data_IF_648657444953
#
_entry.id   IF_648657444953
#
_cell.length_a   1.000
_cell.length_b   1.000
_cell.length_c   1.000
_cell.angle_alpha   90.00
_cell.angle_beta   90.00
_cell.angle_gamma   90.00
#
_symmetry.space_group_name_H-M   'P 1'
#
loop_
_entity.id
_entity.type
_entity.pdbx_description
1 polymer ?
#
# COMPACT_ATOMS: atom_id res chain seq x y z
N UNK A 1 -32.00 -0.21 -8.37
CA UNK A 1 -30.98 -1.24 -9.20
C UNK A 1 -29.81 -0.31 -10.30
N UNK A 2 -30.26 1.28 -10.49
CA UNK A 2 -29.05 1.79 -11.38
C UNK A 2 -27.90 1.94 -9.98
N UNK A 3 -28.55 2.85 -8.94
CA UNK A 3 -27.15 3.00 -8.25
C UNK A 3 -25.92 1.99 -8.40
N UNK A 4 -26.57 0.36 -8.41
CA UNK A 4 -25.17 -0.68 -7.89
C UNK A 4 -24.24 -0.95 -9.31
N UNK A 5 -25.00 0.03 -10.94
CA UNK A 5 -24.60 -0.62 -11.28
C UNK A 5 -22.65 0.58 -12.19
N UNK A 6 -22.77 1.43 -11.11
CA UNK A 6 -21.95 2.75 -11.31
C UNK A 6 -20.44 2.38 -10.18
N UNK A 7 -20.82 2.04 -9.36
CA UNK A 7 -20.04 1.39 -8.19
C UNK A 7 -18.75 0.22 -8.93
N UNK A 8 -19.32 -0.17 -9.79
CA UNK A 8 -18.85 -1.46 -10.54
C UNK A 8 -17.74 -0.60 -11.56
N UNK A 9 -18.07 0.08 -12.23
CA UNK A 9 -17.32 0.82 -12.84
C UNK A 9 -16.15 1.89 -12.10
N UNK A 10 -16.21 2.01 -11.27
CA UNK A 10 -15.33 3.14 -10.86
C UNK A 10 -14.06 2.00 -10.35
N UNK A 11 -14.40 1.21 -9.60
CA UNK A 11 -13.68 -0.42 -9.49
C UNK A 11 -12.68 -0.66 -10.55
N UNK A 12 -13.09 -0.63 -11.78
CA UNK A 12 -12.69 -1.68 -12.47
C UNK A 12 -11.79 0.06 -13.41
N UNK A 13 -11.85 1.06 -13.41
CA UNK A 13 -10.51 1.69 -13.89
C UNK A 13 -9.58 2.27 -13.05
N UNK A 14 -9.77 1.74 -11.44
CA UNK A 14 -8.96 1.66 -10.42
C UNK A 14 -7.39 0.52 -10.31
N UNK A 15 -7.80 -0.58 -11.00
CA UNK A 15 -6.88 -1.89 -11.47
C UNK A 15 -6.36 -1.20 -13.02
N UNK A 16 -7.03 -0.61 -14.11
CA UNK A 16 -5.94 -0.50 -15.09
C UNK A 16 -5.02 0.71 -14.79
N UNK A 17 -5.19 1.65 -13.97
CA UNK A 17 -3.52 2.46 -14.12
C UNK A 17 -2.72 1.87 -13.37
N UNK A 18 -2.91 1.17 -12.50
CA UNK A 18 -1.66 0.31 -11.69
C UNK A 18 -0.48 -0.57 -12.58
N UNK A 19 -1.06 -0.23 -14.02
CA UNK A 19 -0.59 -1.76 -14.73
C UNK A 19 0.96 -0.73 -15.58
N UNK A 20 0.65 0.41 -15.89
CA UNK A 20 1.40 1.28 -16.55
C UNK A 20 3.12 1.42 -16.34
N UNK A 21 3.27 0.77 -15.32
CA UNK A 21 5.04 1.39 -14.04
C UNK A 21 5.58 0.09 -14.41
N UNK A 22 5.73 -0.93 -15.24
CA UNK A 22 6.43 -1.92 -15.59
C UNK A 22 7.16 -1.35 -16.72
N UNK A 23 8.46 -0.34 -16.36
CA UNK A 23 9.97 0.15 -17.38
C UNK A 23 10.77 -0.82 -16.64
N UNK A 24 10.82 -2.20 -17.70
CA UNK A 24 12.19 -3.09 -17.94
C UNK A 24 13.31 -2.06 -17.58
N UNK A 25 13.92 -2.14 -16.81
CA UNK A 25 15.44 -1.37 -16.47
C UNK A 25 16.34 -2.81 -16.77
N UNK A 26 16.53 -3.01 -18.23
CA UNK A 26 17.80 -3.65 -18.80
C UNK A 26 18.92 -3.03 -18.28
N UNK A 27 19.35 -3.58 -17.34
CA UNK A 27 20.74 -3.51 -17.70
C UNK A 27 22.06 -2.47 -17.51
N UNK A 28 22.30 -1.85 -16.57
CA UNK A 28 23.91 -1.42 -16.53
C UNK A 28 24.53 -1.94 -15.17
N UNK A 29 25.46 -2.85 -15.61
CA UNK A 29 26.16 -3.14 -15.00
C UNK A 29 27.00 -2.41 -14.02
N UNK A 30 27.26 -2.55 -12.31
CA UNK A 30 27.83 -1.73 -11.49
C UNK A 30 27.16 -2.50 -10.10
N UNK A 31 28.08 -3.13 -9.59
CA UNK A 31 28.32 -3.85 -8.51
C UNK A 31 27.31 -3.82 -7.07
N UNK A 32 26.11 -4.98 -7.43
CA UNK A 32 24.86 -5.36 -6.44
C UNK A 32 25.70 -6.63 -5.56
N UNK A 33 26.10 -6.44 -4.36
CA UNK A 33 26.56 -6.88 -3.68
C UNK A 33 25.66 -8.99 -3.42
N UNK A 34 25.85 -9.48 -4.44
CA UNK A 34 25.61 -10.91 -4.76
C UNK A 34 25.77 -11.73 -3.34
N UNK A 35 24.83 -12.72 -2.93
CA UNK A 35 25.22 -13.74 -1.74
C UNK A 35 26.71 -14.37 -1.60
N UNK A 36 27.54 -14.39 -2.54
CA UNK A 36 28.49 -15.04 -2.91
C UNK A 36 29.87 -13.91 -2.43
N UNK A 37 29.25 -12.22 -2.09
CA UNK A 37 29.86 -11.16 -1.66
C UNK A 37 30.30 -11.69 -0.44
N UNK A 38 32.34 -12.07 -0.39
CA UNK A 38 32.96 -12.06 1.19
C UNK A 38 32.92 -10.33 1.84
N UNK A 39 32.50 -10.04 2.65
CA UNK A 39 32.25 -9.07 3.39
C UNK A 39 33.68 -8.62 4.22
N UNK A 40 34.99 -9.47 4.01
CA UNK A 40 36.38 -9.05 4.42
C UNK A 40 37.12 -9.37 3.40
N UNK A 41 38.00 -8.69 3.03
CA UNK A 41 39.01 -9.28 2.16
C UNK A 41 40.15 -10.23 3.30
N UNK A 42 40.95 -11.60 2.34
CA UNK A 42 41.21 -12.67 3.08
C UNK A 42 41.65 -12.32 4.51
N UNK A 43 41.14 -13.80 5.20
CA UNK A 43 41.49 -14.03 6.25
C UNK A 43 43.28 -14.08 6.59
N UNK A 44 44.26 -12.84 6.92
CA UNK A 44 45.66 -12.99 7.15
C UNK A 44 45.49 -14.00 8.19
N UNK A 45 45.62 -15.30 7.63
CA UNK A 45 46.34 -16.27 9.03
C UNK A 45 46.81 -15.84 10.08
N UNK A 46 46.43 -15.44 10.91
CA UNK A 46 47.76 -15.87 12.13
C UNK A 46 46.67 -16.23 13.41
N UNK A 47 46.92 -17.82 13.56
CA UNK A 47 46.52 -18.32 14.48
C UNK A 47 46.87 -18.33 15.64
N UNK A 48 45.58 -17.63 16.76
CA UNK A 48 46.44 -17.72 18.08
C UNK A 48 46.12 -19.59 18.81
N UNK A 49 47.05 -20.34 18.44
CA UNK A 49 46.88 -21.33 19.67
C UNK A 49 47.55 -20.83 21.46
N UNK A 50 46.59 -20.63 21.72
CA UNK A 50 46.56 -20.78 23.52
C UNK A 50 47.41 -19.57 23.63
N UNK A 51 46.60 -18.80 24.34
CA UNK A 51 46.85 -18.20 25.83
C UNK A 51 46.00 -17.65 26.27
N UNK A 52 45.59 -18.30 27.63
CA UNK A 52 45.19 -17.84 28.95
C UNK A 52 45.79 -16.43 29.39
N UNK A 53 45.19 -15.43 30.06
CA UNK A 53 45.52 -15.43 30.96
C UNK A 53 44.81 -13.94 31.31
N UNK A 54 43.95 -13.54 32.29
CA UNK A 54 43.54 -12.30 32.83
C UNK A 54 44.34 -11.22 33.05
N UNK A 55 43.66 -10.21 33.23
CA UNK A 55 44.31 -8.69 33.65
C UNK A 55 43.92 -8.06 33.16
N UNK A 56 43.02 -7.30 32.94
CA UNK A 56 42.96 -5.20 33.16
C UNK A 56 43.36 -4.96 31.71
N UNK A 57 42.49 -4.20 31.21
CA UNK A 57 43.47 -3.53 30.03
C UNK A 57 41.99 -1.90 29.43
N UNK A 58 41.80 -1.21 30.37
CA UNK A 58 41.49 0.04 29.88
C UNK A 58 42.15 0.67 29.30
N UNK A 59 42.82 0.15 28.01
CA UNK A 59 43.03 1.28 26.91
C UNK A 59 41.86 1.84 25.94
N UNK A 60 41.71 3.33 26.64
CA UNK A 60 40.93 4.32 25.59
C UNK A 60 41.95 5.16 24.63
N UNK A 61 41.93 3.99 23.45
CA UNK A 61 42.53 4.92 22.38
C UNK A 61 41.46 6.07 22.00
N UNK A 62 42.52 7.02 22.22
CA UNK A 62 42.33 8.51 21.99
C UNK A 62 41.46 8.93 20.45
N UNK A 63 41.79 8.16 19.77
CA UNK A 63 41.38 8.60 18.40
C UNK A 63 40.37 7.57 17.60
N UNK A 64 39.01 7.09 18.62
CA UNK A 64 38.41 6.56 17.87
C UNK A 64 37.10 7.99 17.57
N UNK A 65 36.33 7.51 16.23
CA UNK A 65 35.77 8.71 15.70
C UNK A 65 34.37 8.79 16.89
N UNK A 66 33.82 9.57 17.12
CA UNK A 66 32.68 9.81 18.22
C UNK A 66 31.49 8.70 18.20
N UNK A 67 31.63 7.68 18.84
CA UNK A 67 31.06 6.68 19.38
C UNK A 67 29.43 7.13 19.65
N UNK A 68 29.11 8.62 19.09
CA UNK A 68 28.08 8.85 19.42
C UNK A 68 26.72 8.80 17.83
N UNK A 69 27.67 8.83 17.10
CA UNK A 69 27.17 8.33 15.81
C UNK A 69 26.44 6.79 15.70
N UNK A 70 27.37 5.61 15.96
CA UNK A 70 26.89 4.25 15.76
C UNK A 70 25.84 3.90 16.84
N UNK A 71 26.07 4.70 17.94
CA UNK A 71 25.05 4.66 18.83
C UNK A 71 23.58 5.06 18.54
N UNK A 72 23.45 6.22 17.77
CA UNK A 72 22.43 6.98 17.12
C UNK A 72 21.71 5.77 15.89
N UNK A 73 22.70 5.37 14.89
CA UNK A 73 22.01 4.10 13.97
C UNK A 73 21.53 3.37 14.94
N UNK A 74 22.33 2.56 15.53
CA UNK A 74 21.20 1.40 16.36
C UNK A 74 20.07 1.97 16.89
N UNK A 75 20.40 3.04 18.02
CA UNK A 75 18.68 3.65 18.14
C UNK A 75 17.83 3.72 17.29
N UNK A 76 18.14 4.10 16.03
CA UNK A 76 17.03 4.38 14.91
C UNK A 76 16.77 2.99 14.35
N UNK A 77 17.53 1.79 14.28
CA UNK A 77 17.43 0.71 14.39
C UNK A 77 16.51 0.27 14.80
N UNK A 78 16.71 0.23 16.26
CA UNK A 78 15.16 -0.45 17.17
C UNK A 78 13.98 0.23 17.40
N UNK A 79 14.03 1.87 16.74
CA UNK A 79 12.72 2.20 16.63
C UNK A 79 12.25 2.11 15.54
N UNK A 80 12.53 1.78 13.83
CA UNK A 80 12.58 1.17 12.82
C UNK A 80 11.70 -0.32 12.89
N UNK A 81 12.21 -0.80 14.02
CA UNK A 81 12.39 -2.22 14.28
C UNK A 81 10.62 -2.45 14.94
N UNK A 82 10.83 -1.75 16.14
CA UNK A 82 9.80 -1.76 16.84
C UNK A 82 8.72 -0.97 16.28
N UNK A 83 8.45 0.09 15.35
CA UNK A 83 7.50 0.43 14.41
C UNK A 83 6.87 -0.66 13.44
N UNK A 84 7.88 -1.45 12.72
CA UNK A 84 7.68 -2.54 12.01
C UNK A 84 6.92 -3.70 12.16
N UNK A 85 7.63 -4.15 13.56
CA UNK A 85 7.01 -5.64 14.01
C UNK A 85 5.69 -5.42 14.54
N UNK A 86 4.71 -6.75 14.14
CA UNK A 86 3.41 -6.75 14.16
C UNK A 86 2.96 -6.67 15.73
N UNK A 87 2.80 -6.80 16.59
CA UNK A 87 1.73 -6.92 17.80
C UNK A 87 0.90 -8.14 17.54
N UNK A 88 0.68 -9.14 17.37
CA UNK A 88 -0.14 -9.89 17.12
C UNK A 88 -1.61 -9.99 18.47
N UNK A 89 -1.02 -10.19 19.62
CA UNK A 89 -1.48 -9.55 20.62
C UNK A 89 -2.27 -8.71 20.77
N UNK A 90 -1.84 -7.36 20.40
CA UNK A 90 -2.53 -6.29 20.57
C UNK A 90 -3.59 -6.17 19.76
N UNK A 91 -3.78 -6.91 19.08
CA UNK A 91 -5.43 -7.06 17.52
C UNK A 91 -6.64 -7.11 18.25
N UNK A 92 -6.54 -7.48 19.85
CA UNK A 92 -7.67 -7.38 20.65
C UNK A 92 -8.22 -5.96 21.01
N UNK A 93 -9.09 -5.85 20.76
CA UNK A 93 -9.69 -4.44 20.73
C UNK A 93 -8.98 -3.82 21.71
N UNK A 94 -7.93 -2.73 21.49
CA UNK A 94 -7.92 -1.81 22.55
C UNK A 94 -8.83 -0.86 23.31
N UNK A 95 -9.19 -1.44 24.84
CA UNK A 95 -10.40 -0.80 25.15
C UNK A 95 -9.92 0.18 26.18
N UNK A 96 -9.89 1.58 25.22
CA UNK A 96 -9.88 3.03 25.28
C UNK A 96 -10.80 3.09 26.82
N UNK A 97 -10.33 3.57 27.72
CA UNK A 97 -11.23 4.06 29.08
C UNK A 97 -12.36 4.73 28.35
N UNK A 98 -13.34 4.73 28.91
CA UNK A 98 -15.04 5.04 28.69
C UNK A 98 -14.73 6.71 29.14
N UNK A 99 -14.17 7.02 29.93
CA UNK A 99 -13.44 8.51 30.49
C UNK A 99 -12.96 9.65 29.17
N UNK A 100 -12.01 8.70 28.94
CA UNK A 100 -10.50 9.36 27.84
C UNK A 100 -11.53 9.33 26.32
N UNK A 101 -12.19 8.19 25.84
CA UNK A 101 -13.43 8.03 25.18
C UNK A 101 -14.12 9.64 24.65
N UNK A 102 -15.16 9.52 26.04
CA UNK A 102 -16.06 10.62 25.77
C UNK A 102 -15.05 12.19 26.00
N UNK A 103 -13.72 12.35 26.94
CA UNK A 103 -13.07 13.25 26.53
C UNK A 103 -13.10 13.72 25.07
N UNK A 104 -11.97 12.45 24.53
CA UNK A 104 -11.72 12.90 23.32
C UNK A 104 -13.08 13.48 22.12
N UNK A 105 -14.14 13.02 22.34
CA UNK A 105 -15.10 13.49 21.49
C UNK A 105 -15.83 14.74 22.28
N UNK A 106 -15.37 15.38 23.38
CA UNK A 106 -15.90 16.30 23.31
C UNK A 106 -14.70 17.74 22.92
N UNK A 107 -13.51 17.29 22.48
CA UNK A 107 -12.33 17.78 21.99
C UNK A 107 -12.40 17.57 20.86
N UNK A 108 -12.85 16.89 20.23
CA UNK A 108 -12.79 16.85 18.66
C UNK A 108 -13.93 17.42 18.08
N UNK A 109 -15.62 17.32 19.00
CA UNK A 109 -16.43 18.26 18.88
C UNK A 109 -16.13 20.00 18.76
N UNK A 110 -15.20 20.26 20.11
CA UNK A 110 -15.23 21.59 20.27
C UNK A 110 -14.21 21.98 18.66
N UNK A 111 -13.00 21.36 18.73
CA UNK A 111 -11.89 21.66 17.60
C UNK A 111 -12.43 21.91 16.17
N UNK A 112 -13.61 20.64 16.06
CA UNK A 112 -14.46 21.24 14.86
C UNK A 112 -15.46 22.05 14.38
N UNK A 113 -16.35 22.78 15.99
CA UNK A 113 -16.99 23.39 15.17
C UNK A 113 -16.42 24.80 15.52
N UNK A 114 -14.93 25.13 16.27
CA UNK A 114 -14.14 26.37 16.21
C UNK A 114 -13.58 26.32 14.54
N UNK A 115 -13.12 25.30 13.66
CA UNK A 115 -13.10 24.94 12.90
C UNK A 115 -13.63 25.55 11.58
N UNK A 116 -14.86 25.16 11.63
CA UNK A 116 -16.20 24.86 10.56
C UNK A 116 -16.93 26.12 10.38
N UNK A 117 -16.95 27.41 11.35
CA UNK A 117 -17.30 29.03 11.40
C UNK A 117 -16.12 29.41 10.09
N UNK A 118 -15.01 28.68 9.99
CA UNK A 118 -13.52 29.53 9.42
C UNK A 118 -13.28 28.31 7.72
N UNK A 119 -14.23 27.77 7.41
CA UNK A 119 -13.85 26.52 6.66
C UNK A 119 -14.72 27.52 5.50
N UNK A 120 -14.30 27.81 4.34
CA UNK A 120 -15.91 28.03 3.39
C UNK A 120 -15.87 26.50 2.92
N UNK A 121 -17.47 25.97 3.13
CA UNK A 121 -17.70 24.53 2.66
C UNK A 121 -18.05 24.42 2.04
N UNK A 122 -17.09 23.42 0.71
CA UNK A 122 -17.69 22.91 -0.95
C UNK A 122 -18.82 22.87 -1.36
N UNK A 123 -19.67 22.61 0.17
CA UNK A 123 -20.99 21.61 0.02
C UNK A 123 -22.40 22.18 0.83
N UNK A 124 -22.11 23.61 1.00
CA UNK A 124 -22.94 24.35 1.20
C UNK A 124 -23.71 25.31 0.03
N UNK A 125 -23.37 24.65 -1.10
CA UNK A 125 -24.75 25.49 -2.14
C UNK A 125 -25.97 24.34 -2.22
N UNK A 126 -26.62 25.09 -1.42
CA UNK A 126 -27.90 25.14 -1.65
C UNK A 126 -28.63 24.21 -2.61
N UNK A 127 -29.01 22.93 -2.64
CA UNK A 127 -29.63 22.27 -3.78
C UNK A 127 -28.50 22.70 -4.95
N UNK A 128 -27.61 21.71 -5.23
CA UNK A 128 -26.97 21.04 -5.85
C UNK A 128 -27.87 20.41 -7.21
N UNK A 129 -28.86 20.60 -7.86
CA UNK A 129 -29.49 20.17 -8.75
C UNK A 129 -28.31 19.56 -10.25
N UNK A 130 -28.99 18.13 -10.39
CA UNK A 130 -27.58 17.31 -11.03
C UNK A 130 -27.30 18.14 -12.59
N UNK A 131 -27.98 18.86 -12.75
CA UNK A 131 -28.04 19.58 -14.29
C UNK A 131 -27.57 20.88 -14.12
N UNK A 132 -26.50 21.33 -13.39
CA UNK A 132 -26.32 22.52 -13.20
C UNK A 132 -25.90 23.75 -14.42
N UNK A 133 -25.00 21.90 -14.95
CA UNK A 133 -24.24 22.81 -16.14
C UNK A 133 -25.45 22.94 -17.64
N UNK A 134 -26.19 22.51 -17.44
CA UNK A 134 -27.41 22.53 -18.86
C UNK A 134 -28.52 23.58 -18.63
N UNK A 135 -28.05 24.46 -18.97
CA UNK A 135 -29.34 25.40 -18.98
C UNK A 135 -30.40 25.08 -20.21
N UNK A 136 -31.73 25.17 -19.57
CA UNK A 136 -32.51 24.76 -19.88
C UNK A 136 -32.88 23.21 -20.70
N UNK A 137 -33.10 22.33 -19.83
CA UNK A 137 -32.72 20.78 -20.45
C UNK A 137 -33.48 20.48 -21.11
N UNK A 138 -34.79 21.17 -21.13
CA UNK A 138 -35.97 20.11 -22.18
C UNK A 138 -35.69 19.99 -23.73
N UNK A 139 -35.06 20.90 -24.66
CA UNK A 139 -34.39 20.69 -26.01
C UNK A 139 -33.19 19.64 -26.20
N UNK A 140 -32.20 19.92 -24.98
CA UNK A 140 -31.27 18.80 -25.11
C UNK A 140 -32.02 17.16 -24.95
N UNK A 141 -32.86 17.32 -24.01
CA UNK A 141 -33.95 15.81 -23.51
C UNK A 141 -34.84 15.57 -24.67
N UNK A 142 -35.22 16.50 -25.80
CA UNK A 142 -35.65 16.11 -27.07
C UNK A 142 -34.81 16.07 -28.42
N UNK A 143 -33.73 16.27 -27.95
CA UNK A 143 -32.72 15.74 -29.04
C UNK A 143 -32.39 14.51 -29.90
N UNK A 144 -32.17 14.20 -31.05
CA UNK A 144 -31.97 13.01 -31.67
C UNK A 144 -31.30 11.98 -30.76
N UNK A 145 -32.16 10.83 -30.46
CA UNK A 145 -31.07 9.58 -29.62
C UNK A 145 -30.14 9.15 -30.18
N UNK A 146 -29.24 8.70 -29.85
CA UNK A 146 -28.27 7.42 -30.24
C UNK A 146 -28.75 6.67 -31.62
N UNK A 147 -27.49 6.96 -32.28
CA UNK A 147 -27.76 6.13 -33.58
C UNK A 147 -27.77 4.46 -33.45
N UNK A 148 -28.99 3.86 -33.85
CA UNK A 148 -28.93 2.25 -33.53
C UNK A 148 -27.61 1.60 -33.54
N UNK A 149 -26.55 2.19 -34.89
CA UNK A 149 -25.67 1.06 -35.16
C UNK A 149 -24.56 1.38 -33.86
N UNK A 150 -24.54 2.93 -33.54
CA UNK A 150 -23.58 2.75 -32.41
C UNK A 150 -24.19 2.30 -31.23
N UNK A 151 -25.41 1.87 -30.89
CA UNK A 151 -25.67 1.24 -29.86
C UNK A 151 -25.43 -0.43 -29.89
N UNK A 152 -25.63 -0.93 -31.27
CA UNK A 152 -25.18 -2.05 -31.66
C UNK A 152 -23.73 -2.34 -32.01
N UNK A 153 -22.73 -1.68 -32.17
CA UNK A 153 -21.14 -1.18 -31.71
C UNK A 153 -21.29 -1.55 -30.21
N UNK A 154 -21.45 -0.81 -29.54
CA UNK A 154 -21.10 -0.67 -28.01
C UNK A 154 -21.53 -1.74 -27.26
N UNK A 155 -22.87 -2.51 -27.49
CA UNK A 155 -23.21 -3.86 -27.37
C UNK A 155 -22.28 -5.31 -27.73
N UNK A 156 -21.72 -4.70 -29.27
CA UNK A 156 -20.63 -5.98 -29.48
C UNK A 156 -19.05 -5.94 -28.99
N UNK A 157 -19.22 -4.74 -28.56
CA UNK A 157 -17.10 -4.70 -27.68
C UNK A 157 -17.61 -5.03 -26.46
N UNK A 158 -19.07 -4.86 -25.66
CA UNK A 158 -19.28 -5.56 -24.28
C UNK A 158 -18.96 -6.81 -24.38
N UNK A 159 -19.64 -7.81 -25.39
CA UNK A 159 -19.86 -9.10 -25.34
C UNK A 159 -18.59 -9.37 -25.98
N UNK A 160 -17.43 -8.88 -26.59
CA UNK A 160 -16.19 -9.24 -26.75
C UNK A 160 -15.43 -9.34 -25.20
N UNK A 161 -15.25 -8.05 -24.72
CA UNK A 161 -14.82 -7.69 -23.24
C UNK A 161 -15.48 -8.83 -22.35
N UNK A 162 -16.56 -9.64 -22.09
CA UNK A 162 -17.18 -10.22 -21.39
C UNK A 162 -16.32 -11.46 -21.96
N UNK A 163 -16.22 -11.97 -23.12
CA UNK A 163 -15.93 -13.24 -23.81
C UNK A 163 -14.31 -13.44 -23.13
N UNK A 164 -13.94 -11.97 -23.25
CA UNK A 164 -12.22 -12.28 -22.98
C UNK A 164 -12.22 -12.30 -21.21
N UNK A 165 -12.87 -11.84 -20.83
CA UNK A 165 -12.57 -11.98 -19.45
C UNK A 165 -13.23 -13.29 -18.58
N UNK A 166 -14.32 -14.14 -19.22
CA UNK A 166 -14.26 -15.49 -19.05
C UNK A 166 -13.26 -16.98 -19.30
N UNK A 167 -12.35 -15.95 -20.17
CA UNK A 167 -10.87 -16.85 -20.12
C UNK A 167 -10.10 -16.64 -19.73
N UNK A 168 -10.28 -15.65 -18.38
CA UNK A 168 -9.23 -15.61 -17.20
C UNK A 168 -9.82 -16.61 -16.37
N UNK A 169 -9.26 -17.79 -16.31
CA UNK A 169 -9.61 -18.82 -15.98
C UNK A 169 -7.83 -19.82 -15.19
N UNK A 170 -8.15 -20.44 -14.58
CA UNK A 170 -6.85 -21.43 -14.21
C UNK A 170 -7.32 -22.85 -15.21
N UNK A 171 -6.06 -23.06 -16.13
CA UNK A 171 -6.35 -23.97 -16.71
C UNK A 171 -5.77 -25.55 -15.65
N UNK A 172 -6.39 -26.70 -15.26
CA UNK A 172 -6.32 -28.01 -15.05
C UNK A 172 -5.17 -28.47 -15.91
N UNK A 173 -4.09 -28.64 -15.12
CA UNK A 173 -3.33 -29.51 -15.68
C UNK A 173 -2.76 -30.69 -14.95
N UNK A 174 -2.62 -30.64 -13.77
CA UNK A 174 -2.52 -32.10 -12.79
C UNK A 174 -3.15 -32.22 -11.48
N UNK A 175 -3.14 -33.38 -10.58
CA UNK A 175 -4.00 -33.27 -9.73
C UNK A 175 -3.27 -32.84 -8.46
N UNK A 176 -3.89 -31.44 -7.82
CA UNK A 176 -3.03 -30.99 -6.93
C UNK A 176 -3.27 -32.04 -5.45
N UNK A 177 -3.80 -33.03 -5.50
CA UNK A 177 -4.34 -33.57 -4.32
C UNK A 177 -4.48 -35.62 -5.05
N UNK A 178 -3.39 -36.13 -4.32
CA UNK A 178 -3.19 -37.28 -4.34
C UNK A 178 -3.84 -38.33 -3.39
N UNK A 179 -4.64 -38.85 -3.39
CA UNK A 179 -4.83 -39.82 -2.85
C UNK A 179 -3.73 -41.23 -1.98
N UNK A 180 -3.46 -41.14 -0.99
CA UNK A 180 -2.31 -41.88 -0.54
C UNK A 180 -3.36 -43.46 -0.05
N UNK A 181 -3.24 -44.02 -0.99
CA UNK A 181 -4.23 -45.91 -0.76
C UNK A 181 -2.51 -46.71 -0.43
N UNK A 182 -2.95 -47.33 0.95
CA UNK A 182 -2.25 -48.65 1.40
C UNK A 182 -2.59 -49.58 0.66
N UNK A 183 -1.56 -50.60 0.25
CA UNK A 183 -1.88 -51.99 -0.91
C UNK A 183 -2.35 -52.94 1.00
#
# INVERSE_FOLDING_TARGET
LICCKMDCIRSMWGYASRCFSCQEVSSAQGNEPSERTHLLADPVSNSPAVRRDNETFTQEYPNSVPKKDEQSALAKILQETSENIIDVAAMDTQKLEASEYNDRIKLYNQRLQQQWSNVNHPNQVENASLLKDIPNPEPVLASVPIATDDLAMIKGMVQKANNAVSEIKVVHTENLVVPFRIP
#
